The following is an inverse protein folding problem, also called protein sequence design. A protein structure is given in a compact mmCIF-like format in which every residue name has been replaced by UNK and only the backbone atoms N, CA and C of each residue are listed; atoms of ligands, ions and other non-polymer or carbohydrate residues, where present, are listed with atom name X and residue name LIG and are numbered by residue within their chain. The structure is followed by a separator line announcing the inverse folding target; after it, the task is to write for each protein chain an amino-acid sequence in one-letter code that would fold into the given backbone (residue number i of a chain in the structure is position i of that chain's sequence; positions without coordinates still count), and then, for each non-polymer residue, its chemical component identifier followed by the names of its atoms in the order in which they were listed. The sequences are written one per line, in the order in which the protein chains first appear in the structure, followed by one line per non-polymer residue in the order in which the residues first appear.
data_IF_341481498849
#
_entry.id   IF_341481498849
#
_cell.length_a   1.000
_cell.length_b   1.000
_cell.length_c   1.000
_cell.angle_alpha   90.00
_cell.angle_beta   90.00
_cell.angle_gamma   90.00
#
_symmetry.space_group_name_H-M   'P 1'
#
loop_
_entity.id
_entity.type
_entity.pdbx_description
1 polymer ?
#
# COMPACT_ATOMS: atom_id res chain seq x y z
N UNK A 1 -21.55 -10.17 15.98
CA UNK A 1 -21.39 -10.51 14.44
C UNK A 1 -20.40 -9.14 13.89
N UNK A 2 -21.24 -8.17 13.57
CA UNK A 2 -21.27 -7.64 12.82
C UNK A 2 -19.73 -6.45 13.41
N UNK A 3 -19.76 -6.16 14.08
CA UNK A 3 -18.68 -5.66 15.38
C UNK A 3 -17.81 -6.42 15.04
N UNK A 4 -17.51 -7.37 15.06
CA UNK A 4 -16.15 -8.72 15.25
C UNK A 4 -15.59 -8.55 13.64
N UNK A 5 -16.75 -8.11 12.73
CA UNK A 5 -15.99 -8.70 10.94
C UNK A 5 -15.83 -7.59 10.58
N UNK A 6 -16.28 -6.09 11.00
CA UNK A 6 -16.01 -4.84 10.42
C UNK A 6 -14.82 -4.00 10.30
N UNK A 7 -13.64 -4.68 11.18
CA UNK A 7 -12.29 -4.38 11.67
C UNK A 7 -11.56 -5.35 9.98
N UNK A 8 -11.98 -6.49 10.41
CA UNK A 8 -11.49 -7.14 8.89
C UNK A 8 -11.38 -6.43 7.94
N UNK A 9 -12.89 -6.42 7.39
CA UNK A 9 -13.19 -5.43 6.23
C UNK A 9 -12.53 -4.35 5.74
N UNK A 10 -12.04 -3.65 7.30
CA UNK A 10 -11.59 -2.24 6.90
C UNK A 10 -9.59 -2.76 6.61
N UNK A 11 -9.11 -4.33 7.35
CA UNK A 11 -7.68 -4.70 6.96
C UNK A 11 -8.01 -5.03 5.38
N UNK A 12 -8.97 -5.52 4.83
CA UNK A 12 -9.05 -6.16 3.52
C UNK A 12 -8.67 -4.83 2.73
N UNK A 13 -9.16 -3.68 3.18
CA UNK A 13 -9.32 -2.19 2.55
C UNK A 13 -8.65 -1.67 2.40
N UNK A 14 -7.41 -2.22 3.24
CA UNK A 14 -6.12 -1.59 3.61
C UNK A 14 -4.97 -2.38 2.69
N UNK A 15 -5.50 -3.42 2.45
CA UNK A 15 -4.74 -4.69 1.97
C UNK A 15 -5.25 -4.17 0.30
N UNK A 16 -5.79 -4.05 -0.03
CA UNK A 16 -6.18 -3.93 -1.58
C UNK A 16 -5.92 -2.52 -1.91
N UNK A 17 -5.53 -1.41 -1.41
CA UNK A 17 -5.45 0.17 -1.74
C UNK A 17 -4.02 -0.38 -1.11
N UNK A 18 -2.89 -1.00 -0.46
CA UNK A 18 -2.10 -1.19 -0.26
C UNK A 18 -1.17 -1.82 -1.88
N UNK A 19 -1.94 -2.88 -2.31
CA UNK A 19 -1.42 -4.19 -3.25
C UNK A 19 -1.48 -3.39 -4.40
N UNK A 20 -2.64 -2.37 -4.73
CA UNK A 20 -2.60 -1.23 -5.77
C UNK A 20 -1.65 -0.30 -5.86
N UNK A 21 -1.84 0.46 -4.98
CA UNK A 21 -1.07 1.86 -5.05
C UNK A 21 0.58 1.28 -4.50
N UNK A 22 0.58 0.87 -3.39
CA UNK A 22 2.51 0.37 -3.30
C UNK A 22 2.80 -0.73 -4.03
N UNK A 23 1.50 -1.83 -4.94
CA UNK A 23 1.99 -2.35 -5.85
C UNK A 23 2.93 -1.50 -7.71
N UNK A 24 1.69 -0.55 -7.42
CA UNK A 24 2.23 0.14 -8.49
C UNK A 24 3.62 0.91 -8.60
N UNK A 25 3.78 1.35 -6.93
CA UNK A 25 5.24 2.05 -6.97
C UNK A 25 6.48 0.77 -6.68
N UNK A 26 6.45 0.08 -6.43
CA UNK A 26 7.25 -1.12 -6.24
C UNK A 26 7.60 -1.55 -7.26
N UNK A 27 6.31 -2.09 -8.45
CA UNK A 27 6.54 -2.17 -9.91
C UNK A 27 7.11 -1.17 -10.68
N UNK A 28 6.78 0.19 -10.49
CA UNK A 28 7.97 1.29 -10.47
C UNK A 28 9.63 1.16 -10.83
N UNK A 29 9.52 0.91 -9.53
CA UNK A 29 11.16 0.25 -9.46
C UNK A 29 11.48 -1.26 -9.90
N UNK A 30 10.62 -1.69 -10.14
CA UNK A 30 11.14 -3.15 -11.02
C UNK A 30 11.52 -2.17 -12.29
N UNK A 31 10.66 -1.63 -12.95
CA UNK A 31 10.93 -1.23 -14.31
C UNK A 31 11.66 -0.28 -14.59
N UNK A 32 12.78 0.16 -13.65
CA UNK A 32 13.64 1.08 -13.74
C UNK A 32 14.79 0.02 -13.41
N UNK A 33 15.00 -1.29 -13.01
CA UNK A 33 15.58 -2.45 -13.15
C UNK A 33 16.09 -2.40 -14.75
N UNK A 34 14.64 -2.86 -14.97
CA UNK A 34 14.69 -3.63 -16.45
C UNK A 34 14.11 -2.30 -17.78
N UNK A 35 14.67 -0.95 -17.12
CA UNK A 35 14.51 0.06 -18.30
C UNK A 35 16.05 -0.22 -19.15
N UNK A 36 16.60 -1.14 -19.10
CA UNK A 36 18.09 -1.40 -20.08
C UNK A 36 19.23 -0.08 -20.31
N UNK A 37 20.29 -0.07 -21.24
CA UNK A 37 21.27 0.82 -20.87
C UNK A 37 20.76 1.91 -22.23
N UNK A 38 21.87 3.03 -21.77
CA UNK A 38 21.69 3.86 -23.05
C UNK A 38 20.15 5.45 -22.70
N UNK A 39 20.29 6.28 -23.28
CA UNK A 39 19.17 7.39 -23.51
C UNK A 39 17.78 6.88 -23.40
N UNK A 40 16.94 5.97 -23.76
CA UNK A 40 15.50 5.51 -23.74
C UNK A 40 15.61 4.70 -22.54
N UNK A 41 16.44 3.60 -21.99
CA UNK A 41 16.63 3.43 -20.45
C UNK A 41 16.56 4.25 -19.21
N UNK A 42 17.68 5.29 -19.91
CA UNK A 42 17.22 6.96 -19.02
C UNK A 42 16.31 7.30 -18.58
N UNK A 43 15.62 7.95 -19.55
CA UNK A 43 14.19 8.42 -19.73
C UNK A 43 13.36 7.76 -19.52
N UNK A 44 12.87 6.73 -19.41
CA UNK A 44 12.58 5.55 -18.74
C UNK A 44 12.25 5.32 -17.09
N UNK A 45 13.92 5.34 -16.72
CA UNK A 45 14.10 5.62 -15.16
C UNK A 45 13.53 6.68 -14.61
N UNK A 46 13.82 7.58 -15.44
CA UNK A 46 13.53 9.26 -15.10
C UNK A 46 11.74 9.53 -14.79
N UNK A 47 11.09 9.13 -15.44
CA UNK A 47 9.53 8.73 -15.72
C UNK A 47 9.15 8.19 -14.46
N UNK A 48 9.55 6.78 -14.93
CA UNK A 48 9.13 5.98 -13.16
C UNK A 48 9.67 6.66 -11.90
N UNK A 49 10.43 7.03 -11.85
CA UNK A 49 11.04 8.35 -10.63
C UNK A 49 10.13 9.47 -10.42
N UNK A 50 9.80 9.85 -11.13
CA UNK A 50 8.97 11.28 -11.42
C UNK A 50 7.48 10.78 -10.98
N UNK A 51 7.30 10.11 -11.57
CA UNK A 51 5.43 9.55 -11.52
C UNK A 51 5.04 9.04 -9.90
N UNK A 52 6.06 8.57 -9.56
CA UNK A 52 5.52 7.85 -8.01
C UNK A 52 5.85 8.40 -7.24
N UNK A 53 6.77 9.66 -7.08
CA UNK A 53 7.84 10.45 -5.96
C UNK A 53 6.46 11.31 -5.11
N UNK A 54 5.31 11.85 -5.76
CA UNK A 54 3.94 12.16 -4.83
C UNK A 54 3.48 10.89 -4.17
N UNK A 55 3.55 10.08 -4.63
CA UNK A 55 2.57 9.04 -4.29
C UNK A 55 3.11 8.18 -3.06
N UNK A 56 4.45 8.07 -3.12
CA UNK A 56 5.64 6.73 -2.16
C UNK A 56 5.15 7.34 -0.77
N UNK A 57 5.03 8.28 -0.58
CA UNK A 57 4.94 8.62 1.19
C UNK A 57 3.59 8.21 1.69
N UNK A 58 2.86 8.57 0.89
CA UNK A 58 0.82 7.77 1.02
C UNK A 58 0.86 6.39 0.76
N UNK A 59 1.45 6.01 0.05
CA UNK A 59 1.33 4.20 -0.06
C UNK A 59 1.80 3.78 1.47
N UNK A 60 2.67 3.79 2.30
CA UNK A 60 3.26 3.28 3.34
C UNK A 60 1.96 3.27 4.35
N UNK A 61 1.22 4.30 4.22
CA UNK A 61 0.07 4.35 5.21
C UNK A 61 -0.79 3.37 5.52
N UNK A 62 -1.41 2.96 4.10
CA UNK A 62 -2.15 1.85 4.11
C UNK A 62 -1.21 0.25 4.75
N UNK A 63 -0.28 0.36 4.48
CA UNK A 63 0.59 -0.96 5.43
C UNK A 63 0.27 -1.15 6.99
N UNK A 64 0.97 0.52 7.21
CA UNK A 64 0.54 0.72 8.82
C UNK A 64 -0.58 0.63 9.22
N UNK A 65 -1.34 0.95 8.69
CA UNK A 65 -3.03 0.81 8.85
C UNK A 65 -3.87 -0.76 8.96
N UNK A 66 -3.24 -1.55 7.98
CA UNK A 66 -3.31 -2.99 7.78
C UNK A 66 -2.77 -3.51 9.14
N UNK A 67 -1.13 -3.32 9.75
CA UNK A 67 -0.94 -4.07 10.89
C UNK A 67 -1.18 -3.49 11.97
N UNK A 68 -1.80 -1.81 12.51
CA UNK A 68 -2.53 -1.20 13.36
C UNK A 68 -3.41 -1.59 13.39
N UNK A 69 -4.38 -2.09 12.78
CA UNK A 69 -5.94 -2.49 13.16
C UNK A 69 -6.33 -3.69 13.23
N UNK A 70 -4.77 -4.82 12.14
CA UNK A 70 -5.24 -6.03 13.01
C UNK A 70 -4.44 -6.34 14.34
N UNK A 71 -3.72 -5.64 14.79
CA UNK A 71 -2.92 -5.83 15.90
C UNK A 71 -4.54 -5.49 16.93
N UNK A 72 -4.82 -4.67 16.57
CA UNK A 72 -6.02 -3.95 18.16
C UNK A 72 -6.88 -4.69 17.68
N UNK A 73 -7.53 -5.15 16.67
CA UNK A 73 -8.40 -5.90 16.36
C UNK A 73 -8.55 -7.32 16.42
N UNK A 74 -7.55 -8.05 15.94
CA UNK A 74 -7.19 -9.76 16.62
C UNK A 74 -5.81 -9.87 16.82
N UNK A 75 -5.53 -9.87 18.17
CA UNK A 75 -4.17 -9.79 18.97
C UNK A 75 -3.73 -11.16 18.19
N UNK A 76 -4.42 -11.64 18.83
CA UNK A 76 -4.29 -13.43 18.57
C UNK A 76 -4.02 -13.75 17.18
N UNK A 77 -4.27 -13.54 15.96
CA UNK A 77 -3.81 -13.40 14.99
C UNK A 77 -2.85 -12.81 14.20
N UNK A 78 -2.81 -11.18 15.01
CA UNK A 78 -1.38 -10.63 14.70
C UNK A 78 -0.07 -11.55 15.37
N UNK A 79 0.01 -11.90 16.32
CA UNK A 79 0.54 -12.48 17.51
C UNK A 79 1.14 -13.62 16.28
N UNK A 80 -0.04 -14.74 16.40
CA UNK A 80 0.72 -15.51 15.14
C UNK A 80 1.41 -15.70 14.19
N UNK A 81 1.25 -14.59 13.32
CA UNK A 81 1.51 -14.26 11.86
C UNK A 81 2.72 -13.58 12.18
N UNK A 82 3.01 -13.03 13.07
CA UNK A 82 4.34 -11.76 13.26
C UNK A 82 5.40 -12.79 13.68
N UNK A 83 5.28 -13.59 14.79
CA UNK A 83 6.04 -14.68 15.14
C UNK A 83 6.44 -15.57 14.21
N UNK A 84 5.52 -16.10 13.83
CA UNK A 84 5.84 -17.41 12.76
C UNK A 84 6.49 -16.75 11.56
N UNK A 85 5.93 -15.68 10.78
CA UNK A 85 6.55 -15.04 9.93
C UNK A 85 7.60 -13.69 10.03
N UNK A 86 8.18 -14.08 10.99
CA UNK A 86 9.21 -12.91 11.17
C UNK A 86 10.32 -12.21 10.66
N UNK A 87 10.61 -14.03 9.87
CA UNK A 87 11.77 -13.41 8.43
C UNK A 87 11.36 -13.01 7.58
N UNK A 88 10.01 -13.50 6.88
CA UNK A 88 9.38 -12.82 5.68
C UNK A 88 8.86 -11.26 5.67
N UNK A 89 8.57 -11.19 7.12
CA UNK A 89 7.96 -9.62 7.32
C UNK A 89 9.40 -8.91 8.02
N UNK A 90 10.47 -9.43 8.00
CA UNK A 90 11.69 -8.67 8.35
C UNK A 90 12.71 -8.53 7.11
N UNK A 91 12.09 -9.06 6.17
CA UNK A 91 12.72 -9.09 4.31
C UNK A 91 11.79 -7.95 4.03
N UNK A 92 10.94 -7.97 4.22
CA UNK A 92 10.12 -7.52 3.65
C UNK A 92 9.87 -5.70 4.19
N UNK A 93 10.40 -5.74 5.66
CA UNK A 93 10.62 -3.95 6.52
C UNK A 93 11.77 -3.72 5.90
N UNK A 94 13.05 -4.66 5.80
CA UNK A 94 14.59 -4.58 5.52
C UNK A 94 14.32 -3.58 3.41
N UNK A 95 13.86 -4.13 2.90
CA UNK A 95 13.45 -3.60 1.31
C UNK A 95 12.34 -2.79 1.87
N UNK A 96 11.89 -2.22 2.50
CA UNK A 96 10.92 -1.14 2.31
C UNK A 96 11.31 -0.12 2.92
N UNK A 97 12.83 -0.19 4.30
CA UNK A 97 13.37 0.76 4.66
C UNK A 97 14.54 1.05 3.42
N UNK A 98 15.26 0.21 2.74
CA UNK A 98 15.94 0.34 2.08
C UNK A 98 15.77 0.81 0.96
N UNK A 99 14.59 0.70 0.20
CA UNK A 99 13.85 2.04 -1.00
C UNK A 99 13.69 2.97 -0.29
N UNK A 100 13.17 3.69 0.55
CA UNK A 100 13.45 4.82 1.23
C UNK A 100 14.32 5.42 1.73
N UNK A 101 15.56 4.57 2.04
CA UNK A 101 16.60 5.45 2.49
C UNK A 101 17.57 5.47 0.84
N UNK A 102 16.92 4.78 -0.32
CA UNK A 102 17.34 4.73 -1.21
C UNK A 102 16.71 6.37 -2.18
N UNK A 103 15.65 6.48 -1.81
CA UNK A 103 14.82 7.36 -2.73
C UNK A 103 15.69 8.70 -1.79
N UNK A 104 15.71 8.61 -0.32
CA UNK A 104 16.04 10.36 0.10
C UNK A 104 17.47 10.36 -0.28
N UNK A 105 18.42 8.98 -0.27
CA UNK A 105 20.38 9.58 -0.86
C UNK A 105 20.16 9.87 -2.29
N UNK A 106 19.50 9.42 -3.31
CA UNK A 106 19.21 9.88 -4.51
C UNK A 106 19.69 11.37 -4.85
N UNK A 107 19.13 12.04 -4.30
CA UNK A 107 19.02 13.81 -4.09
C UNK A 107 20.41 14.29 -3.84
N UNK A 108 21.30 13.20 -2.85
CA UNK A 108 22.36 13.69 -2.49
C UNK A 108 23.98 13.11 -3.08
N UNK A 109 23.35 12.02 -4.44
CA UNK A 109 24.65 11.27 -4.77
C UNK A 109 25.37 12.04 -5.60
N UNK A 110 26.31 12.59 -5.69
CA UNK A 110 27.53 13.28 -6.50
C UNK A 110 27.79 12.19 -7.57
N UNK A 111 28.50 11.47 -7.61
CA UNK A 111 29.20 10.58 -8.64
C UNK A 111 28.01 9.76 -9.22
N UNK A 112 28.38 9.34 -10.69
CA UNK A 112 27.60 8.13 -10.95
C UNK A 112 27.91 6.91 -10.81
N UNK A 113 28.73 6.62 -10.11
CA UNK A 113 28.44 5.01 -9.24
C UNK A 113 27.98 5.00 -7.72
N UNK A 114 27.68 6.01 -7.23
CA UNK A 114 26.67 6.10 -5.98
C UNK A 114 25.17 5.83 -6.47
N UNK A 115 25.07 6.88 -7.17
CA UNK A 115 23.49 6.56 -8.13
C UNK A 115 23.61 5.39 -8.80
N UNK A 116 24.60 4.99 -9.36
CA UNK A 116 23.98 3.28 -9.78
C UNK A 116 23.90 2.32 -8.67
N UNK A 117 24.56 2.63 -7.53
CA UNK A 117 24.50 1.70 -6.43
C UNK A 117 23.22 1.90 -5.60
N UNK A 118 22.65 2.92 -5.42
CA UNK A 118 21.50 3.49 -4.76
C UNK A 118 20.61 2.97 -5.57
N UNK A 119 20.22 3.09 -7.12
CA UNK A 119 18.82 2.98 -7.84
C UNK A 119 18.83 1.50 -8.41
N UNK A 120 20.02 0.56 -7.84
CA UNK A 120 20.64 -0.71 -7.99
C UNK A 120 19.30 -1.24 -6.60
N UNK A 121 20.22 -0.89 -5.47
CA UNK A 121 19.11 -1.27 -4.15
C UNK A 121 17.70 -0.77 -3.89
N UNK A 122 17.72 0.03 -4.28
CA UNK A 122 16.19 0.65 -4.85
C UNK A 122 15.19 -0.19 -5.33
N UNK A 123 15.89 -0.79 -6.51
CA UNK A 123 15.65 -1.50 -7.67
C UNK A 123 15.41 -3.03 -7.20
N UNK A 124 16.03 -3.48 -6.63
CA UNK A 124 16.31 -4.54 -5.84
C UNK A 124 15.06 -4.71 -4.57
N UNK A 125 15.48 -3.99 -4.04
CA UNK A 125 14.06 -3.51 -2.59
C UNK A 125 13.13 -3.76 -3.31
N UNK A 126 12.59 -3.07 -4.47
CA UNK A 126 11.34 -2.94 -4.95
C UNK A 126 10.64 -4.74 -5.08
N UNK A 127 11.60 -5.33 -5.66
CA UNK A 127 11.23 -6.73 -5.64
C UNK A 127 11.25 -7.19 -4.66
N UNK A 128 11.99 -7.70 -3.25
CA UNK A 128 12.33 -8.46 -2.42
C UNK A 128 10.68 -7.85 -1.79
N UNK A 129 10.68 -6.21 -1.50
CA UNK A 129 9.52 -6.08 -0.34
C UNK A 129 7.90 -6.86 -1.17
N UNK A 130 7.65 -6.34 -2.16
CA UNK A 130 6.05 -7.03 -2.61
C UNK A 130 6.80 -8.47 -2.32
N UNK A 131 7.52 -9.33 -2.82
CA UNK A 131 7.78 -10.63 -2.99
C UNK A 131 7.70 -11.01 -1.38
N UNK A 132 8.02 -10.68 -0.43
CA UNK A 132 8.19 -11.30 0.76
C UNK A 132 7.00 -11.17 1.44
N UNK A 133 6.77 -9.86 1.41
CA UNK A 133 4.58 -9.98 1.73
C UNK A 133 4.05 -10.99 1.32
N UNK A 134 3.98 -10.62 -0.23
CA UNK A 134 3.16 -11.78 -1.19
C UNK A 134 2.92 -13.45 -0.42
N UNK A 135 4.94 -13.82 0.20
CA UNK A 135 4.85 -14.96 0.50
C UNK A 135 4.26 -15.09 1.97
N UNK A 136 4.07 -13.61 3.05
CA UNK A 136 3.26 -13.92 4.17
C UNK A 136 1.96 -14.51 3.78
N UNK A 137 1.13 -13.67 3.01
CA UNK A 137 -0.21 -13.53 2.72
C UNK A 137 -0.11 -14.99 2.32
N UNK A 138 0.44 -15.43 1.24
CA UNK A 138 0.22 -17.02 0.79
C UNK A 138 0.87 -18.13 2.14
N UNK A 139 1.34 -17.40 3.02
CA UNK A 139 1.58 -18.55 4.10
C UNK A 139 0.00 -18.86 5.20
N UNK A 140 -0.43 -17.46 5.11
CA UNK A 140 -1.48 -17.28 5.72
C UNK A 140 -3.52 -18.22 4.96
N UNK A 141 -3.04 -18.00 3.66
CA UNK A 141 -3.94 -18.65 2.60
C UNK A 141 -4.19 -20.10 2.77
N UNK A 142 -2.36 -20.41 2.68
CA UNK A 142 -2.30 -21.79 2.38
C UNK A 142 -2.33 -22.70 4.05
N UNK A 143 -2.76 -22.08 5.33
CA UNK A 143 -3.15 -22.77 6.51
C UNK A 143 -1.56 -23.05 7.36
N UNK A 144 -0.09 -22.48 6.87
CA UNK A 144 0.72 -22.76 7.27
C UNK A 144 1.10 -22.10 8.37
N UNK A 145 0.40 -21.18 9.13
CA UNK A 145 0.44 -20.51 10.53
C UNK A 145 -0.29 -21.06 11.22
N UNK A 146 0.47 -21.97 12.52
CA UNK A 146 -0.19 -22.51 13.49
C UNK A 146 -0.77 -20.98 14.56
N UNK A 147 -2.00 -21.37 15.45
CA UNK A 147 -2.49 -20.33 16.64
C UNK A 147 -1.41 -20.37 17.40
N UNK A 148 -1.02 -19.50 18.05
CA UNK A 148 0.30 -19.23 18.60
C UNK A 148 1.58 -18.73 18.64
N UNK A 149 2.04 -17.57 19.74
CA UNK A 149 3.45 -17.28 19.62
C UNK A 149 4.38 -18.05 19.11
N UNK A 150 5.20 -17.93 18.00
CA UNK A 150 6.41 -18.99 17.61
C UNK A 150 6.06 -20.18 17.83
N UNK A 151 4.47 -20.64 17.30
CA UNK A 151 3.98 -21.80 17.69
C UNK A 151 4.55 -22.77 15.88
N UNK A 152 4.60 -21.55 15.02
CA UNK A 152 5.03 -22.09 13.45
C UNK A 152 6.63 -22.35 12.86
N UNK A 153 7.21 -22.93 12.31
CA UNK A 153 8.84 -22.60 11.81
C UNK A 153 8.61 -21.54 11.01
N UNK A 154 9.51 -21.11 11.13
CA UNK A 154 10.07 -19.71 10.86
C UNK A 154 10.65 -19.69 9.58
N UNK A 155 10.64 -20.60 8.56
CA UNK A 155 11.12 -20.50 7.21
C UNK A 155 10.19 -21.48 6.71
N UNK A 156 9.76 -22.95 7.14
CA UNK A 156 9.14 -23.45 5.97
C UNK A 156 7.74 -23.44 6.10
N UNK A 157 7.28 -22.20 7.10
CA UNK A 157 6.01 -21.65 6.72
C UNK A 157 5.91 -20.67 5.45
N UNK A 158 6.77 -20.03 5.18
CA UNK A 158 6.83 -19.05 4.20
C UNK A 158 8.08 -19.68 2.65
N UNK A 159 8.32 -20.27 3.02
CA UNK A 159 9.93 -21.39 1.77
C UNK A 159 8.94 -22.55 1.67
N UNK A 160 7.47 -22.39 1.01
CA UNK A 160 6.42 -23.45 0.77
C UNK A 160 5.79 -23.35 -0.74
N UNK A 161 5.11 -24.51 -1.59
CA UNK A 161 4.60 -24.05 -2.72
C UNK A 161 3.70 -22.74 -3.17
N UNK A 162 2.59 -22.74 -2.24
CA UNK A 162 1.58 -21.48 -2.43
C UNK A 162 2.11 -20.52 -1.61
N UNK A 163 2.77 -19.85 -0.85
CA UNK A 163 3.50 -19.17 -0.19
C UNK A 163 4.24 -18.11 -1.30
N UNK A 164 4.92 -19.04 -2.10
CA UNK A 164 6.34 -18.76 -3.26
C UNK A 164 5.75 -18.28 -4.09
N UNK A 165 4.52 -18.76 -4.16
CA UNK A 165 3.19 -18.91 -5.79
C UNK A 165 2.79 -17.58 -5.07
N UNK A 166 2.65 -17.33 -4.52
CA UNK A 166 1.67 -15.42 -4.11
C UNK A 166 2.55 -15.00 -4.04
N UNK A 167 3.62 -14.96 -3.66
CA UNK A 167 5.24 -13.62 -3.52
C UNK A 167 5.10 -13.66 -5.04
N UNK A 168 5.23 -14.96 -6.20
CA UNK A 168 5.58 -14.13 -7.60
C UNK A 168 4.36 -13.76 -8.19
N UNK A 169 3.33 -14.28 -7.58
CA UNK A 169 1.65 -13.06 -8.13
C UNK A 169 2.23 -11.52 -7.43
N UNK A 170 2.03 -11.55 -6.04
CA UNK A 170 1.99 -10.20 -5.88
C UNK A 170 3.38 -9.13 -6.74
N UNK A 171 4.25 -9.43 -7.25
CA UNK A 171 5.65 -9.16 -7.91
C UNK A 171 4.83 -9.08 -9.25
N UNK A 172 4.23 -10.34 -10.01
CA UNK A 172 3.48 -10.01 -11.01
C UNK A 172 2.71 -8.68 -11.10
N UNK A 173 1.37 -8.94 -10.06
CA UNK A 173 0.69 -7.90 -10.07
C UNK A 173 1.20 -6.18 -10.21
N UNK A 174 2.43 -6.18 -8.96
CA UNK A 174 3.07 -4.81 -8.85
C UNK A 174 3.79 -4.45 -10.33
N UNK A 175 4.58 -5.09 -10.76
CA UNK A 175 4.70 -4.99 -12.20
C UNK A 175 3.59 -4.45 -13.18
N UNK A 176 2.45 -5.47 -13.45
CA UNK A 176 1.29 -5.11 -14.05
C UNK A 176 0.65 -3.68 -14.12
N UNK A 177 0.38 -3.10 -12.61
CA UNK A 177 -0.37 -1.80 -12.06
C UNK A 177 0.75 -0.97 -12.81
N UNK A 178 2.02 -1.35 -11.99
CA UNK A 178 3.53 -0.23 -12.54
C UNK A 178 2.93 0.16 -14.19
N UNK A 179 3.11 -0.59 -14.85
CA UNK A 179 2.81 -0.39 -16.24
C UNK A 179 1.68 0.40 -16.92
N UNK A 180 0.64 0.00 -16.46
CA UNK A 180 -0.97 0.84 -16.19
C UNK A 180 -0.50 2.27 -15.84
N UNK A 181 -0.41 2.62 -14.59
CA UNK A 181 0.45 3.76 -13.74
C UNK A 181 1.16 4.69 -15.23
N UNK A 182 2.34 4.10 -15.03
CA UNK A 182 3.13 5.09 -15.97
C UNK A 182 2.60 5.03 -17.48
N UNK A 183 1.94 4.22 -18.12
CA UNK A 183 1.40 4.31 -19.60
C UNK A 183 0.36 5.42 -19.37
N UNK A 184 -0.37 5.59 -18.57
CA UNK A 184 -1.15 6.35 -18.34
C UNK A 184 -0.66 7.91 -17.79
N UNK A 185 0.49 8.18 -17.04
CA UNK A 185 1.21 9.48 -16.98
C UNK A 185 1.75 9.92 -18.11
N UNK A 186 2.33 8.78 -18.64
CA UNK A 186 3.22 9.27 -19.93
C UNK A 186 1.89 10.02 -21.02
N UNK A 187 0.53 9.25 -21.23
CA UNK A 187 0.12 9.49 -21.93
C UNK A 187 -0.72 11.19 -21.24
N UNK A 188 -0.69 11.76 -20.47
CA UNK A 188 -1.32 12.67 -20.09
C UNK A 188 -0.56 13.86 -19.74
N UNK A 189 0.60 13.16 -19.95
CA UNK A 189 1.85 14.51 -20.16
C UNK A 189 2.40 14.45 -21.45
N UNK A 190 1.41 13.84 -22.45
CA UNK A 190 2.16 13.90 -24.06
C UNK A 190 2.79 13.38 -24.39
N UNK A 191 4.19 12.88 -23.54
CA UNK A 191 5.11 11.83 -23.80
C UNK A 191 4.60 10.59 -24.63
N UNK A 192 4.06 9.98 -25.55
CA UNK A 192 3.40 9.07 -26.58
C UNK A 192 4.31 8.17 -26.63
N UNK A 193 6.28 8.56 -26.88
CA UNK A 193 6.44 7.50 -26.82
C UNK A 193 7.61 6.10 -25.81
N UNK A 194 7.07 6.96 -24.89
CA UNK A 194 6.68 6.62 -22.99
C UNK A 194 5.48 5.50 -22.98
N UNK A 195 4.23 6.48 -23.43
CA UNK A 195 3.49 5.81 -23.52
C UNK A 195 3.29 4.77 -23.99
N UNK A 196 3.46 4.60 -24.90
CA UNK A 196 3.69 3.33 -26.39
C UNK A 196 4.37 2.30 -25.66
N UNK A 197 5.91 2.34 -25.41
CA UNK A 197 6.61 1.59 -24.44
C UNK A 197 6.11 0.81 -22.83
N UNK A 198 5.45 2.00 -22.30
CA UNK A 198 4.40 1.25 -21.05
C UNK A 198 3.42 0.19 -21.77
N UNK A 199 2.64 0.82 -22.64
CA UNK A 199 1.50 0.15 -23.04
C UNK A 199 1.66 -1.24 -23.86
N UNK A 200 2.84 -1.68 -24.02
CA UNK A 200 3.39 -2.97 -24.66
C UNK A 200 4.09 -3.86 -23.42
N UNK A 201 4.48 -3.39 -22.36
CA UNK A 201 5.45 -3.81 -21.28
C UNK A 201 3.65 -4.06 -20.09
N UNK A 202 2.79 -3.00 -20.16
CA UNK A 202 1.53 -3.44 -19.15
C UNK A 202 0.81 -4.56 -20.49
N UNK A 203 0.73 -4.90 -21.29
CA UNK A 203 0.00 -6.01 -22.04
C UNK A 203 1.09 -7.42 -21.92
N UNK A 204 2.17 -7.27 -22.13
CA UNK A 204 2.55 -8.55 -21.60
C UNK A 204 2.84 -8.85 -20.07
N UNK A 205 3.19 -7.54 -19.21
CA UNK A 205 3.32 -7.79 -17.73
C UNK A 205 1.33 -8.57 -17.76
N UNK A 206 0.41 -8.01 -18.33
CA UNK A 206 -0.93 -8.60 -17.85
C UNK A 206 -1.04 -10.24 -18.23
N UNK A 207 -0.61 -10.29 -19.36
CA UNK A 207 -0.55 -11.95 -20.08
C UNK A 207 0.69 -12.87 -18.90
N UNK A 208 1.63 -12.25 -18.79
CA UNK A 208 2.52 -13.17 -17.33
C UNK A 208 1.37 -13.40 -16.10
N UNK A 209 1.07 -11.88 -15.66
CA UNK A 209 0.47 -11.90 -14.60
C UNK A 209 -0.84 -13.08 -14.90
N UNK A 210 -1.55 -13.28 -15.53
CA UNK A 210 -2.78 -14.20 -16.00
C UNK A 210 -2.09 -15.81 -16.26
N UNK A 211 -0.97 -16.06 -16.66
CA UNK A 211 -0.67 -17.20 -16.94
C UNK A 211 0.22 -17.61 -15.24
N UNK A 212 0.85 -16.42 -14.34
CA UNK A 212 1.08 -16.94 -12.85
C UNK A 212 -0.04 -17.11 -12.36
N UNK A 213 -1.39 -16.16 -12.49
CA UNK A 213 -2.50 -16.75 -12.06
C UNK A 213 -3.00 -18.24 -11.69
N UNK A 214 -3.12 -18.68 -12.92
CA UNK A 214 -3.78 -19.93 -13.67
C UNK A 214 -2.50 -20.80 -12.83
N UNK A 215 -1.37 -20.56 -13.22
CA UNK A 215 -0.44 -21.79 -12.38
C UNK A 215 -0.25 -21.36 -10.78
N UNK A 216 -0.72 -20.66 -10.06
CA UNK A 216 -1.14 -20.55 -8.76
C UNK A 216 -2.07 -21.41 -8.89
N UNK A 217 -3.43 -21.39 -9.09
CA UNK A 217 -4.55 -21.89 -8.81
C UNK A 217 -4.02 -23.72 -8.82
N UNK A 218 -3.49 -24.29 -9.63
CA UNK A 218 -2.64 -25.30 -9.83
C UNK A 218 -1.89 -25.78 -8.33
N UNK A 219 -1.07 -24.90 -8.34
CA UNK A 219 -0.48 -24.63 -7.12
C UNK A 219 -1.07 -24.86 -5.78
N UNK A 220 -2.16 -23.94 -5.90
CA UNK A 220 -3.07 -23.96 -4.60
C UNK A 220 -4.14 -25.63 -4.78
N UNK A 221 -4.20 -25.71 -5.88
CA UNK A 221 -5.13 -27.26 -5.82
C UNK A 221 -4.18 -28.51 -5.00
N UNK A 222 -3.25 -28.69 -5.31
CA UNK A 222 -1.66 -29.51 -4.81
C UNK A 222 -1.73 -29.35 -3.80
N UNK A 223 -0.98 -28.06 -3.17
CA UNK A 223 -0.58 -27.91 -1.68
C UNK A 223 -1.55 -27.05 -0.37
N UNK A 224 -3.17 -26.81 -1.22
CA UNK A 224 -3.83 -26.13 0.08
C UNK A 224 -4.93 -26.72 -0.53
N UNK A 225 -5.53 -27.62 -0.69
CA UNK A 225 -7.23 -28.41 -1.33
C UNK A 225 -8.17 -27.28 -0.68
N UNK A 226 -8.15 -26.76 0.78
CA UNK A 226 -8.99 -26.76 1.61
C UNK A 226 -9.47 -25.24 1.22
N UNK A 227 -8.16 -24.50 0.67
CA UNK A 227 -8.59 -22.90 0.14
C UNK A 227 -9.24 -23.09 -1.16
N UNK A 228 -8.62 -24.17 -2.20
CA UNK A 228 -8.88 -24.28 -3.89
C UNK A 228 -10.49 -24.96 -3.55
N UNK A 229 -10.51 -25.66 -2.58
CA UNK A 229 -12.26 -25.83 -2.35
C UNK A 229 -13.36 -24.73 -2.26
N UNK A 230 -12.49 -23.81 -1.25
CA UNK A 230 -13.67 -22.30 -0.90
C UNK A 230 -13.21 -21.52 -2.16
N UNK A 231 -12.30 -21.64 -3.05
CA UNK A 231 -11.84 -20.34 -4.34
C UNK A 231 -13.49 -20.92 -5.31
N UNK A 232 -13.38 -22.22 -5.54
CA UNK A 232 -14.11 -22.73 -6.61
C UNK A 232 -15.85 -22.83 -6.24
N UNK A 233 -16.05 -21.93 -5.14
CA UNK A 233 -17.79 -21.95 -4.37
C UNK A 233 -18.20 -20.87 -4.44
N UNK A 234 -19.12 -20.35 -4.16
CA UNK A 234 -20.21 -19.32 -3.90
C UNK A 234 -19.54 -17.92 -3.74
N UNK A 235 -19.18 -17.36 -3.16
CA UNK A 235 -19.07 -15.94 -3.11
C UNK A 235 -17.64 -15.97 -3.82
N UNK A 236 -16.66 -16.79 -3.49
CA UNK A 236 -15.40 -16.39 -3.86
C UNK A 236 -14.99 -16.71 -5.49
N UNK A 237 -15.80 -17.64 -5.77
CA UNK A 237 -16.09 -17.85 -7.21
C UNK A 237 -16.84 -17.13 -8.15
N UNK A 238 -17.49 -16.32 -7.48
CA UNK A 238 -18.26 -15.11 -8.23
C UNK A 238 -17.14 -13.91 -8.46
N UNK A 239 -16.35 -13.67 -7.39
CA UNK A 239 -14.79 -12.53 -7.18
C UNK A 239 -14.10 -13.07 -7.83
N UNK A 240 -13.58 -14.21 -8.04
CA UNK A 240 -12.79 -15.12 -8.91
C UNK A 240 -13.08 -14.55 -10.81
N UNK A 241 -14.54 -14.94 -10.90
CA UNK A 241 -14.78 -14.68 -12.43
C UNK A 241 -14.58 -12.89 -12.91
N UNK A 242 -14.93 -12.17 -11.27
CA UNK A 242 -15.16 -10.66 -11.82
C UNK A 242 -13.24 -10.50 -12.00
N UNK A 243 -12.64 -10.95 -11.00
CA UNK A 243 -11.47 -10.59 -11.44
C UNK A 243 -10.74 -10.69 -12.56
N UNK A 244 -11.16 -11.84 -13.42
CA UNK A 244 -10.68 -12.94 -14.90
C UNK A 244 -11.46 -11.51 -15.42
N UNK A 245 -13.16 -11.28 -15.42
CA UNK A 245 -13.35 -10.37 -16.20
C UNK A 245 -12.64 -9.08 -16.32
N UNK A 246 -12.29 -8.67 -15.11
CA UNK A 246 -12.03 -7.14 -14.70
C UNK A 246 -10.72 -6.96 -15.38
N UNK A 247 -9.78 -8.22 -15.37
CA UNK A 247 -8.20 -8.51 -15.74
C UNK A 247 -8.46 -8.15 -17.65
N UNK A 248 -9.48 -8.71 -17.95
CA UNK A 248 -9.46 -9.06 -19.31
C UNK A 248 -9.89 -7.77 -20.23
N UNK A 249 -10.96 -7.07 -19.26
CA UNK A 249 -11.10 -5.54 -19.65
C UNK A 249 -9.95 -5.34 -19.67
N UNK A 250 -9.28 -4.71 -18.62
CA UNK A 250 -8.08 -3.82 -18.82
C UNK A 250 -7.03 -4.12 -19.65
N UNK A 251 -6.69 -5.39 -20.25
CA UNK A 251 -5.75 -5.52 -21.65
C UNK A 251 -6.46 -5.24 -22.55
N UNK A 252 -7.96 -5.33 -22.59
CA UNK A 252 -8.69 -4.29 -24.17
C UNK A 252 -8.50 -3.24 -23.93
N UNK A 253 -8.64 -2.41 -22.50
CA UNK A 253 -8.55 -0.67 -22.34
C UNK A 253 -7.29 -0.54 -22.79
N UNK A 254 -6.15 -1.36 -22.05
CA UNK A 254 -4.66 -0.58 -22.50
C UNK A 254 -4.36 -1.36 -23.68
N UNK A 255 -5.16 -1.59 -24.86
CA UNK A 255 -4.81 -2.28 -26.11
C UNK A 255 -5.42 -1.04 -27.39
N UNK A 256 -6.56 -0.62 -26.39
CA UNK A 256 -7.44 0.52 -26.82
C UNK A 256 -6.93 1.79 -26.84
N UNK A 257 -5.57 1.98 -25.86
CA UNK A 257 -5.01 3.07 -25.26
C UNK A 257 -6.06 4.12 -24.75
N UNK A 258 -6.91 3.09 -23.97
CA UNK A 258 -7.58 3.72 -22.98
C UNK A 258 -7.28 3.81 -21.42
N UNK A 259 -5.55 4.21 -20.98
CA UNK A 259 -5.28 3.78 -19.84
C UNK A 259 -5.94 4.28 -18.72
N UNK A 260 -6.55 6.04 -18.49
CA UNK A 260 -7.71 6.16 -17.14
C UNK A 260 -8.46 4.66 -16.60
N UNK A 261 -9.11 4.45 -17.81
CA UNK A 261 -10.31 3.13 -17.40
C UNK A 261 -9.56 2.17 -16.68
N UNK A 262 -8.31 1.57 -17.33
CA UNK A 262 -7.43 0.44 -17.30
C UNK A 262 -6.80 0.65 -15.79
N UNK A 263 -6.64 1.47 -15.38
CA UNK A 263 -6.33 1.73 -13.87
C UNK A 263 -7.53 1.29 -13.04
N UNK A 264 -8.17 1.45 -13.41
CA UNK A 264 -9.70 1.24 -12.22
C UNK A 264 -10.43 -0.32 -12.53
N UNK A 265 -10.15 -0.75 -13.73
CA UNK A 265 -10.61 -2.20 -14.22
C UNK A 265 -9.52 -3.70 -13.44
N UNK A 266 -7.87 -2.42 -13.55
CA UNK A 266 -7.06 -3.53 -13.01
C UNK A 266 -7.29 -3.39 -11.80
N UNK A 267 -7.04 -2.44 -10.71
CA UNK A 267 -7.31 -2.12 -9.79
C UNK A 267 -9.08 -3.09 -8.86
N UNK A 268 -9.62 -3.08 -10.14
CA UNK A 268 -10.77 -3.88 -9.36
C UNK A 268 -10.07 -5.68 -9.69
N UNK A 269 -9.46 -5.88 -10.81
CA UNK A 269 -9.11 -7.19 -10.64
C UNK A 269 -8.07 -7.63 -9.32
N UNK A 270 -7.36 -6.87 -9.06
CA UNK A 270 -6.55 -7.39 -7.75
C UNK A 270 -7.73 -7.42 -7.07
N UNK A 271 -8.32 -6.07 -6.43
CA UNK A 271 -9.20 -6.12 -5.49
C UNK A 271 -9.87 -7.39 -5.22
N UNK A 272 -10.68 -8.16 -6.64
CA UNK A 272 -11.40 -9.24 -6.71
C UNK A 272 -10.62 -10.45 -6.24
N UNK A 273 -9.43 -10.97 -6.72
CA UNK A 273 -8.56 -11.63 -5.86
C UNK A 273 -8.28 -12.04 -4.34
N UNK A 274 -7.97 -10.19 -3.93
CA UNK A 274 -8.04 -10.79 -2.55
C UNK A 274 -9.30 -11.12 -1.85
N UNK A 275 -10.77 -10.39 -2.42
CA UNK A 275 -11.85 -10.76 -1.73
C UNK A 275 -12.15 -12.43 -1.88
N UNK A 276 -11.82 -12.66 -3.24
CA UNK A 276 -11.77 -14.12 -3.23
C UNK A 276 -11.26 -15.14 -2.38
N UNK A 277 -10.06 -14.86 -2.16
CA UNK A 277 -9.41 -14.83 -1.15
C UNK A 277 -10.13 -15.22 0.75
N UNK A 278 -10.17 -13.80 0.77
CA UNK A 278 -10.96 -13.44 2.07
C UNK A 278 -12.31 -14.33 2.37
N UNK A 279 -13.47 -14.23 1.44
CA UNK A 279 -14.29 -15.43 1.13
C UNK A 279 -14.55 -16.50 1.52
N UNK A 280 -12.96 -17.33 0.33
CA UNK A 280 -12.86 -18.78 0.61
C UNK A 280 -12.49 -19.31 1.99
N UNK A 281 -11.90 -18.28 2.95
CA UNK A 281 -11.46 -19.06 3.78
C UNK A 281 -12.68 -18.32 4.97
N UNK A 282 -13.47 -17.50 4.81
CA UNK A 282 -14.31 -17.19 5.95
C UNK A 282 -15.33 -18.25 6.59
N UNK A 283 -15.42 -18.45 7.58
CA UNK A 283 -15.12 -17.52 9.03
C UNK A 283 -13.35 -17.74 9.35
N UNK A 284 -13.02 -18.78 9.12
CA UNK A 284 -11.52 -18.81 9.53
C UNK A 284 -10.60 -18.05 9.38
N UNK A 285 -9.68 -17.60 10.30
CA UNK A 285 -8.34 -16.60 9.78
C UNK A 285 -7.13 -17.89 10.30
N UNK A 286 -6.93 -18.29 10.89
CA UNK A 286 -5.88 -19.57 10.55
C UNK A 286 -6.53 -20.77 11.00
N UNK A 287 -5.65 -21.92 10.89
CA UNK A 287 -6.00 -23.57 11.79
C UNK A 287 -6.55 -23.26 12.84
N UNK A 288 -7.99 -23.85 13.48
CA UNK A 288 -8.40 -23.59 14.52
C UNK A 288 -8.85 -22.35 15.29
N UNK A 289 -8.90 -21.26 14.02
CA UNK A 289 -9.44 -19.49 14.86
C UNK A 289 -9.59 -18.95 13.94
N UNK A 290 -11.32 -18.51 14.42
CA UNK A 290 -12.31 -17.93 13.54
C UNK A 290 -12.22 -17.09 14.10
N UNK A 291 -12.83 -15.89 13.38
CA UNK A 291 -12.85 -14.38 13.25
C UNK A 291 -13.88 -14.17 14.53
N UNK A 292 -14.45 -14.38 15.57
CA UNK A 292 -15.23 -14.65 16.17
C UNK A 292 -14.08 -14.70 17.67
N UNK A 293 -13.77 -15.68 17.42
CA UNK A 293 -12.63 -16.25 18.41
C UNK A 293 -11.45 -15.30 18.30
N UNK A 294 -10.92 -14.29 17.37
CA UNK A 294 -9.65 -14.07 17.33
C UNK A 294 -10.36 -12.47 18.13
N UNK A 295 -11.14 -12.10 17.91
CA UNK A 295 -11.71 -10.51 18.26
C UNK A 295 -11.60 -9.83 19.63
N UNK A 296 -11.47 -8.95 19.78
CA UNK A 296 -10.57 -8.50 20.76
C UNK A 296 -12.11 -8.36 21.13
N UNK A 297 -11.79 -7.64 22.61
CA UNK A 297 -13.18 -6.98 23.66
C UNK A 297 -13.81 -5.91 22.80
N UNK A 298 -15.29 -6.53 23.34
CA UNK A 298 -16.12 -5.56 22.68
C UNK A 298 -16.27 -3.72 22.59
N UNK A 299 -15.21 -3.32 23.59
CA UNK A 299 -14.89 -1.57 23.82
C UNK A 299 -13.50 -1.47 23.07
N UNK A 300 -12.69 -2.52 22.65
CA UNK A 300 -11.71 -2.47 21.82
C UNK A 300 -12.19 -2.47 20.45
N UNK A 301 -13.09 -3.32 20.17
CA UNK A 301 -13.90 -3.39 18.89
C UNK A 301 -14.66 -2.02 18.44
N UNK A 302 -14.96 -1.65 19.63
CA UNK A 302 -16.09 -0.46 19.13
C UNK A 302 -14.77 0.86 18.80
N UNK A 303 -13.81 1.12 19.93
CA UNK A 303 -12.77 2.41 19.56
C UNK A 303 -12.03 2.24 18.00
N UNK A 304 -11.70 0.66 18.08
CA UNK A 304 -11.50 0.80 16.70
C UNK A 304 -12.41 0.87 15.42
N UNK A 305 -13.22 0.59 15.18
CA UNK A 305 -14.18 1.18 15.18
C UNK A 305 -14.38 2.54 14.65
N UNK A 306 -14.22 3.32 15.58
CA UNK A 306 -14.53 4.73 15.82
C UNK A 306 -13.62 5.54 15.01
N UNK A 307 -12.60 5.17 15.69
CA UNK A 307 -10.76 5.55 15.24
C UNK A 307 -11.08 5.73 13.78
N UNK A 308 -11.55 4.23 13.25
CA UNK A 308 -10.88 4.18 11.76
C UNK A 308 -12.07 5.20 11.02
N UNK A 309 -13.20 4.90 11.35
CA UNK A 309 -14.18 6.36 10.62
C UNK A 309 -13.99 7.77 11.04
N UNK A 310 -13.80 7.63 12.03
CA UNK A 310 -13.45 9.37 12.56
C UNK A 310 -11.87 9.66 11.36
N UNK A 311 -11.02 8.75 11.75
CA UNK A 311 -9.83 9.03 11.10
C UNK A 311 -10.10 9.14 9.19
N UNK A 312 -10.73 8.36 8.88
CA UNK A 312 -11.33 8.10 7.28
C UNK A 312 -11.92 9.37 6.80
N UNK A 313 -12.77 9.87 7.57
CA UNK A 313 -13.53 11.71 7.53
C UNK A 313 -12.65 12.33 6.76
N UNK A 314 -11.43 12.54 7.94
CA UNK A 314 -10.14 13.41 8.31
C UNK A 314 -9.33 13.35 6.96
N UNK A 315 -9.23 11.83 6.93
CA UNK A 315 -7.84 11.80 5.78
C UNK A 315 -8.56 11.83 3.88
N UNK A 316 -9.54 11.39 3.65
CA UNK A 316 -10.10 11.00 2.46
C UNK A 316 -10.12 12.74 2.00
N UNK A 317 -10.92 13.72 2.17
CA UNK A 317 -10.74 14.92 1.97
C UNK A 317 -9.64 15.39 2.15
N UNK A 318 -8.27 15.24 3.29
CA UNK A 318 -6.72 15.94 3.40
C UNK A 318 -6.32 14.77 2.05
N UNK A 319 -6.35 14.22 1.53
CA UNK A 319 -6.09 13.24 0.19
C UNK A 319 -6.73 13.38 -1.10
N UNK A 320 -7.61 14.08 -1.01
CA UNK A 320 -8.72 14.53 -2.15
C UNK A 320 -8.02 16.27 -2.37
N UNK A 321 -7.88 17.21 -1.37
CA UNK A 321 -6.87 18.30 -1.65
C UNK A 321 -5.79 18.52 -2.00
N UNK A 322 -5.07 17.19 -1.99
CA UNK A 322 -4.04 17.06 -1.61
C UNK A 322 -3.47 16.39 -3.42
N UNK A 323 -4.19 15.69 -3.84
CA UNK A 323 -4.33 14.94 -5.27
C UNK A 323 -5.06 16.78 -6.49
N UNK A 324 -5.74 16.91 -5.72
CA UNK A 324 -6.18 18.25 -6.60
C UNK A 324 -5.49 19.41 -6.77
N UNK A 325 -4.91 19.48 -5.59
CA UNK A 325 -3.78 21.19 -5.41
C UNK A 325 -2.65 20.40 -6.42
N UNK A 326 -1.84 18.98 -6.32
CA UNK A 326 -0.71 18.31 -7.01
C UNK A 326 -0.85 18.26 -8.43
N UNK A 327 -2.34 17.54 -8.94
CA UNK A 327 -2.41 17.11 -10.38
C UNK A 327 -3.36 18.52 -11.28
N UNK A 328 -3.98 19.32 -10.48
CA UNK A 328 -4.81 21.09 -11.36
C UNK A 328 -3.73 21.82 -11.12
N UNK A 329 -2.72 22.02 -10.05
CA UNK A 329 -1.89 23.07 -9.95
C UNK A 329 -0.89 23.08 -11.42
N UNK A 330 -1.14 24.83 -11.54
CA UNK A 330 -0.51 25.26 -13.22
C UNK A 330 0.45 24.67 -13.77
N UNK A 331 0.63 23.36 -14.63
CA UNK A 331 1.76 23.23 -15.17
C UNK A 331 3.31 24.31 -14.65
N UNK A 332 4.11 24.40 -14.29
CA UNK A 332 5.61 24.84 -14.65
C UNK A 332 5.44 25.40 -15.83
N UNK A 333 5.30 26.78 -16.29
CA UNK A 333 5.33 27.31 -17.70
C UNK A 333 6.88 26.86 -17.90
N UNK A 334 7.35 26.12 -19.41
CA UNK A 334 8.51 26.23 -19.51
C UNK A 334 9.27 27.53 -19.58
N UNK A 335 10.63 27.48 -19.14
CA UNK A 335 11.72 28.54 -19.41
C UNK A 335 11.59 30.08 -18.28
N UNK A 336 11.75 28.94 -17.40
CA UNK A 336 12.57 30.31 -15.66
C UNK A 336 13.62 29.35 -14.94
N UNK A 337 14.69 29.68 -15.49
CA UNK A 337 15.88 29.52 -14.44
C UNK A 337 15.76 28.67 -13.20
N UNK A 338 16.03 27.92 -12.85
CA UNK A 338 15.61 27.36 -11.48
C UNK A 338 17.07 27.88 -10.50
N UNK A 339 16.91 29.25 -9.99
CA UNK A 339 17.54 29.61 -9.50
C UNK A 339 16.68 28.84 -8.07
N UNK A 340 17.97 28.04 -7.32
CA UNK A 340 17.72 27.52 -5.79
C UNK A 340 16.99 28.34 -5.06
N UNK A 341 15.85 28.74 -5.01
CA UNK A 341 15.28 29.31 -3.71
C UNK A 341 14.97 27.62 -2.90
N UNK A 342 15.67 27.36 -2.33
CA UNK A 342 15.70 26.70 -0.87
C UNK A 342 13.84 27.55 -0.91
N UNK A 343 12.79 26.70 -0.59
CA UNK A 343 11.35 26.72 -0.02
C UNK A 343 11.49 26.74 1.25
N UNK A 344 12.42 28.61 2.15
CA UNK A 344 12.39 28.48 3.11
C UNK A 344 11.00 29.00 3.41
N UNK A 345 10.46 27.82 4.06
CA UNK A 345 8.95 28.08 4.74
C UNK A 345 9.10 29.61 5.42
N UNK A 346 8.28 30.39 5.37
CA UNK A 346 7.85 31.54 5.65
C UNK A 346 7.38 31.55 7.01
N UNK A 347 8.01 30.84 8.10
CA UNK A 347 7.73 30.97 9.76
C UNK A 347 7.13 31.92 9.93
N UNK A 348 6.22 32.54 9.46
CA UNK A 348 5.90 33.77 10.56
C UNK A 348 4.47 33.30 10.27
N UNK A 349 3.69 31.98 11.09
CA UNK A 349 2.77 32.06 11.67
C UNK A 349 2.54 32.93 12.70
N UNK A 350 1.08 33.51 13.61
CA UNK A 350 0.94 34.01 14.39
C UNK A 350 1.59 32.87 15.09
N UNK A 351 2.38 33.36 16.26
CA UNK A 351 3.40 32.22 17.40
C UNK A 351 2.36 31.96 18.13
N UNK A 352 0.97 32.00 18.30
CA UNK A 352 -0.08 31.09 18.58
C UNK A 352 -0.34 29.81 18.44
N UNK A 353 -0.55 29.49 17.14
CA UNK A 353 -1.14 28.02 16.68
C UNK A 353 -0.13 27.62 16.93
N UNK A 354 1.23 27.44 16.51
CA UNK A 354 2.33 26.12 17.15
C UNK A 354 2.16 26.15 18.45
N UNK A 355 2.75 27.10 18.96
CA UNK A 355 2.19 26.73 20.77
C UNK A 355 1.15 26.20 21.47
N UNK A 356 -0.26 26.22 20.70
CA UNK A 356 -1.50 25.87 21.15
C UNK A 356 -1.18 24.00 20.62
N UNK A 357 -0.76 24.07 19.43
CA UNK A 357 -0.17 22.52 18.81
C UNK A 357 0.48 21.60 19.90
N UNK A 358 1.28 22.54 20.03
CA UNK A 358 2.27 21.81 21.47
C UNK A 358 1.72 21.70 22.54
N UNK A 359 1.22 22.41 23.25
CA UNK A 359 0.18 22.56 24.19
C UNK A 359 -0.51 21.45 24.29
N UNK A 360 -1.71 21.04 23.53
CA UNK A 360 -2.59 20.12 23.00
C UNK A 360 -1.59 18.50 22.97
N UNK A 361 -0.37 18.91 22.23
CA UNK A 361 0.35 17.44 21.65
C UNK A 361 0.41 16.91 23.21
N UNK A 362 1.72 17.78 24.20
CA UNK A 362 1.74 17.32 25.61
C UNK A 362 0.77 17.03 26.27
N UNK A 363 -0.66 17.73 26.45
CA UNK A 363 -1.77 17.19 27.45
C UNK A 363 -2.11 16.14 26.77
N UNK A 364 -2.48 15.89 25.65
CA UNK A 364 -3.06 14.76 25.02
C UNK A 364 -1.91 13.43 25.31
N UNK A 365 -1.26 13.32 24.99
CA UNK A 365 0.00 12.66 25.33
C UNK A 365 0.24 12.38 26.96
N UNK A 366 0.51 13.12 27.79
CA UNK A 366 0.07 13.29 29.11
C UNK A 366 -0.88 12.53 29.75
N UNK A 367 -2.30 12.76 29.16
CA UNK A 367 -3.30 12.35 29.64
C UNK A 367 -3.18 10.84 29.32
N UNK A 368 -3.45 10.54 27.84
CA UNK A 368 -3.17 9.05 27.55
C UNK A 368 -2.37 8.20 28.19
N UNK A 369 -1.19 8.71 28.79
CA UNK A 369 -0.17 8.00 29.19
C UNK A 369 0.39 7.84 30.72
N UNK A 370 0.34 8.75 31.54
CA UNK A 370 0.48 9.12 33.24
C UNK A 370 -1.24 8.97 33.72
N UNK A 371 -2.16 8.55 32.86
CA UNK A 371 -3.43 8.62 33.63
C UNK A 371 -4.66 7.16 33.42
N UNK A 372 -4.71 6.39 34.50
CA UNK A 372 -5.66 5.41 33.96
C UNK A 372 -7.43 5.45 34.11
N UNK A 373 -7.83 6.71 34.49
CA UNK A 373 -8.77 7.17 34.40
C UNK A 373 -9.65 7.13 32.98
N UNK A 374 -10.64 6.55 32.84
CA UNK A 374 -11.26 6.68 31.32
C UNK A 374 -12.08 7.97 31.01
N UNK A 375 -12.25 8.92 31.65
CA UNK A 375 -12.31 10.31 31.34
C UNK A 375 -11.23 11.38 30.93
N UNK A 376 -9.65 10.77 31.32
CA UNK A 376 -8.61 11.46 31.42
C UNK A 376 -8.15 10.93 29.63
N UNK A 377 -8.45 9.66 29.36
CA UNK A 377 -8.43 9.30 28.14
C UNK A 377 -9.46 9.87 27.08
N UNK A 378 -10.43 10.28 27.20
CA UNK A 378 -11.44 11.12 26.48
C UNK A 378 -10.94 12.70 26.65
N UNK A 379 -10.48 12.70 27.34
CA UNK A 379 -9.81 14.47 27.44
C UNK A 379 -7.97 14.30 26.13
N UNK A 380 -7.70 12.99 26.19
CA UNK A 380 -6.08 12.73 25.77
C UNK A 380 -6.62 12.80 24.23
N UNK A 381 -7.49 12.15 23.87
CA UNK A 381 -7.83 12.02 22.39
C UNK A 381 -8.65 13.33 21.94
N UNK A 382 -9.40 14.04 22.63
CA UNK A 382 -9.87 15.62 22.10
C UNK A 382 -8.89 16.45 22.02
N UNK A 383 -7.57 16.47 22.85
CA UNK A 383 -6.42 17.35 22.62
C UNK A 383 -5.46 17.31 21.81
N UNK A 384 -5.50 15.55 21.54
CA UNK A 384 -4.64 15.06 20.34
C UNK A 384 -5.68 15.62 18.77
N UNK A 385 -6.83 15.32 18.74
CA UNK A 385 -7.55 16.09 17.80
C UNK A 385 -7.12 17.43 17.43
N UNK A 386 -7.07 18.34 18.66
CA UNK A 386 -7.07 19.57 18.70
C UNK A 386 -6.15 19.82 18.26
N UNK A 387 -5.00 19.17 18.55
CA UNK A 387 -2.83 19.15 18.03
C UNK A 387 -3.17 19.42 16.88
N UNK A 388 -3.78 18.03 16.05
CA UNK A 388 -3.91 17.92 14.18
C UNK A 388 -4.74 19.11 13.69
N UNK A 389 -5.70 19.72 14.16
CA UNK A 389 -6.21 20.78 13.75
C UNK A 389 -4.84 22.16 14.01
N UNK A 390 -4.99 22.33 15.19
CA UNK A 390 -3.67 23.61 15.11
C UNK A 390 -2.85 23.47 14.30
N UNK A 391 -2.13 21.90 14.32
CA UNK A 391 -0.92 21.97 13.51
C UNK A 391 -0.99 22.25 12.38
N UNK A 392 -2.42 21.95 11.39
CA UNK A 392 -2.85 22.08 10.25
C UNK A 392 -2.78 23.36 9.81
N UNK A 393 -3.78 24.02 10.68
CA UNK A 393 -3.77 25.67 10.49
C UNK A 393 -2.50 26.09 10.63
N UNK A 394 -1.80 25.66 11.18
CA UNK A 394 -0.29 26.75 11.66
C UNK A 394 0.37 26.44 10.55
N UNK A 395 0.23 25.31 9.95
CA UNK A 395 1.29 24.94 8.39
C UNK A 395 0.66 25.18 6.86
N UNK A 396 -0.85 25.91 7.01
CA UNK A 396 -1.14 26.40 5.29
C UNK A 396 -1.29 27.84 5.39
N UNK A 397 -0.53 28.02 4.13
CA UNK A 397 -0.77 29.40 4.10
C UNK A 397 -1.68 30.20 4.09
N UNK A 398 -2.02 31.48 4.13
CA UNK A 398 -3.07 32.25 4.39
C UNK A 398 -3.52 32.62 3.13
N UNK A 399 -2.73 32.23 1.99
CA UNK A 399 -3.32 32.37 0.26
C UNK A 399 -4.20 31.45 0.00
N UNK A 400 -4.13 30.53 0.53
CA UNK A 400 -4.98 29.12 0.29
C UNK A 400 -6.51 29.63 1.32
N UNK A 401 -6.50 30.59 2.37
CA UNK A 401 -7.29 30.23 3.26
C UNK A 401 -7.95 31.60 2.84
N UNK A 402 -8.98 31.74 1.29
CA UNK A 402 -9.56 32.96 0.95
C UNK A 402 -10.06 33.75 1.51
N UNK A 403 -10.13 35.30 1.46
CA UNK A 403 -11.14 36.29 2.20
C UNK A 403 -12.35 35.69 2.38
N UNK A 404 -12.72 35.12 3.23
CA UNK A 404 -14.16 35.28 3.35
C UNK A 404 -15.02 35.96 4.28
#
# INVERSE_FOLDING_TARGET
MLLRTLPLVFVLAGVVLYTVLGGADFGAGIWQLLSGPGERGERIREHAHESMGPVWEANHVWLIFVLTVTWTAYPVFFGSIASTLSVALFIAGLGIILRGASYALRSGAADGRETLLVDGAFSIASLVAPFALGCTAGAVAAERVPVGNAAGDQFSSWLSPVPLMVGALAVCFSVYMAAIFLAADAHRTGERGIADSFRIRALVAGVVAGAVSIAALVVVHADAHSLYAGLVHGGALATMIVSIVAGLTTLGLVWARRFEPARVTGAIAVAAVIAAWALARNPVLLPGLTIDQAAASHDTLVTVVVAVVAGGVLLFPSLALLFTITFRGPSPATGGEATGTSVGFPLRATATAPRIAAVLFIVGLGMLNAANAGWCHIIGVIALFGFVIAGFTAIVPRELAGDA
#
